data_IF_038020177643
#
_entry.id   IF_038020177643
#
_cell.length_a   1.000
_cell.length_b   1.000
_cell.length_c   1.000
_cell.angle_alpha   90.00
_cell.angle_beta   90.00
_cell.angle_gamma   90.00
#
_symmetry.space_group_name_H-M   'P 1'
#
loop_
_entity.id
_entity.type
_entity.pdbx_description
1 polymer ?
#
# COMPACT_ATOMS: atom_id res chain seq x y z
N UNK A 1 10.69 0.75 -23.08
CA UNK A 1 9.96 -0.22 -22.84
C UNK A 1 9.90 0.33 -21.31
N UNK A 2 8.54 0.83 -21.20
CA UNK A 2 8.10 1.04 -19.54
C UNK A 2 8.13 0.01 -18.51
N UNK A 3 9.11 0.12 -17.04
CA UNK A 3 9.23 -1.09 -17.04
C UNK A 3 8.09 -1.20 -15.57
N UNK A 4 6.96 -1.58 -16.37
CA UNK A 4 5.69 -1.32 -15.38
C UNK A 4 5.86 -2.96 -14.43
N UNK A 5 7.74 -3.63 -14.59
CA UNK A 5 7.17 -4.61 -13.31
C UNK A 5 7.50 -4.59 -12.15
N UNK A 6 8.04 -3.38 -11.61
CA UNK A 6 8.17 -2.67 -10.42
C UNK A 6 6.76 -2.64 -10.03
N UNK A 7 6.26 -1.31 -9.85
CA UNK A 7 4.69 -1.44 -10.01
C UNK A 7 3.94 -2.13 -9.88
N UNK A 8 3.81 -3.25 -11.08
CA UNK A 8 3.30 -4.47 -10.91
C UNK A 8 3.54 -5.39 -9.04
N UNK A 9 5.17 -5.48 -9.20
CA UNK A 9 5.41 -6.37 -8.47
C UNK A 9 4.78 -5.99 -6.97
N UNK A 10 4.59 -4.25 -6.51
CA UNK A 10 4.47 -3.92 -5.38
C UNK A 10 2.91 -4.13 -5.63
N UNK A 11 2.24 -4.13 -6.27
CA UNK A 11 0.90 -4.49 -5.66
C UNK A 11 0.94 -5.88 -5.56
N UNK A 12 1.07 -6.63 -6.23
CA UNK A 12 0.88 -8.32 -6.00
C UNK A 12 1.54 -8.45 -4.57
N UNK A 13 2.53 -7.86 -4.29
CA UNK A 13 3.44 -8.06 -2.61
C UNK A 13 1.88 -7.37 -1.31
N UNK A 14 1.22 -6.18 -1.71
CA UNK A 14 0.77 -5.60 -0.90
C UNK A 14 -0.73 -6.32 -0.90
N UNK A 15 -1.26 -7.15 -1.94
CA UNK A 15 -2.49 -7.76 -2.23
C UNK A 15 -2.22 -8.97 -1.45
N UNK A 16 -1.29 -9.38 -1.52
CA UNK A 16 -0.84 -11.19 -1.23
C UNK A 16 -0.66 -10.70 0.54
N UNK A 17 0.14 -9.89 0.97
CA UNK A 17 0.27 -9.87 2.31
C UNK A 17 -1.03 -9.42 2.78
N UNK A 18 -2.20 -8.58 2.65
CA UNK A 18 -3.40 -8.74 2.89
C UNK A 18 -3.94 -9.91 3.42
N UNK A 19 -4.22 -10.53 2.15
CA UNK A 19 -5.05 -11.78 1.66
C UNK A 19 -4.33 -12.94 2.77
N UNK A 20 -3.17 -13.03 2.30
CA UNK A 20 -2.60 -14.10 3.45
C UNK A 20 -3.15 -13.71 5.04
N UNK A 21 -2.50 -12.57 5.42
CA UNK A 21 -3.17 -12.21 6.80
C UNK A 21 -4.64 -12.21 6.96
N UNK A 22 -5.55 -11.84 6.29
CA UNK A 22 -7.03 -11.98 6.36
C UNK A 22 -7.37 -13.95 6.37
N UNK A 23 -6.63 -14.38 5.48
CA UNK A 23 -6.98 -16.01 5.51
C UNK A 23 -6.50 -16.54 6.72
N UNK A 24 -5.20 -16.03 7.18
CA UNK A 24 -4.78 -16.44 8.87
C UNK A 24 -5.71 -16.33 10.01
N UNK A 25 -5.78 -14.93 9.78
CA UNK A 25 -7.11 -14.52 11.11
C UNK A 25 -8.46 -15.40 10.86
N UNK A 26 -9.27 -15.95 9.94
CA UNK A 26 -9.81 -16.68 9.78
C UNK A 26 -9.74 -17.52 10.30
N UNK A 27 -8.72 -18.81 9.78
CA UNK A 27 -8.33 -19.80 10.20
C UNK A 27 -8.09 -20.22 11.65
N UNK A 28 -7.53 -18.53 12.39
CA UNK A 28 -7.03 -18.27 13.74
C UNK A 28 -8.40 -18.41 14.26
N UNK A 29 -9.26 -18.03 14.05
CA UNK A 29 -10.28 -17.23 14.72
C UNK A 29 -11.85 -17.41 14.43
N UNK A 30 -11.89 -18.82 13.67
CA UNK A 30 -12.94 -18.93 13.17
C UNK A 30 -14.29 -18.28 13.70
N UNK A 31 -15.22 -18.73 14.90
CA UNK A 31 -15.83 -18.60 16.11
C UNK A 31 -15.81 -17.35 16.57
N UNK A 32 -17.00 -16.23 16.59
CA UNK A 32 -17.25 -15.33 17.59
C UNK A 32 -16.84 -14.95 19.16
N UNK A 33 -17.04 -16.60 19.84
CA UNK A 33 -15.73 -16.13 20.93
C UNK A 33 -14.68 -16.47 21.12
N UNK A 34 -13.59 -16.76 19.99
CA UNK A 34 -12.80 -16.71 19.94
C UNK A 34 -12.05 -14.89 19.51
N UNK A 35 -13.22 -14.77 18.45
CA UNK A 35 -12.63 -13.13 18.39
C UNK A 35 -13.33 -12.15 19.51
N UNK A 36 -13.90 -12.48 20.56
CA UNK A 36 -14.53 -11.60 21.86
C UNK A 36 -13.03 -11.86 22.63
N UNK A 37 -12.18 -12.70 23.03
CA UNK A 37 -11.29 -13.09 23.63
C UNK A 37 -10.16 -12.47 23.11
N UNK A 38 -9.52 -12.58 21.87
CA UNK A 38 -9.22 -11.70 20.77
C UNK A 38 -8.80 -10.04 21.84
N UNK A 39 -9.86 -9.51 21.26
CA UNK A 39 -10.38 -8.30 22.02
C UNK A 39 -10.01 -8.09 22.97
N UNK A 40 -10.66 -8.79 24.47
CA UNK A 40 -10.19 -8.81 25.28
C UNK A 40 -8.63 -8.34 25.67
N UNK A 41 -7.57 -9.37 25.03
CA UNK A 41 -6.50 -9.65 25.09
C UNK A 41 -5.58 -8.44 24.37
N UNK A 42 -6.30 -8.22 23.04
CA UNK A 42 -4.90 -7.55 22.54
C UNK A 42 -5.88 -5.74 22.68
N UNK A 43 -6.93 -5.32 22.48
CA UNK A 43 -7.80 -4.40 22.48
C UNK A 43 -6.95 -3.18 24.30
N UNK A 44 -6.82 -4.29 25.15
CA UNK A 44 -6.03 -4.05 26.56
C UNK A 44 -4.49 -3.70 26.67
N UNK A 45 -3.85 -4.23 25.40
CA UNK A 45 -2.57 -4.17 25.51
C UNK A 45 -2.32 -2.63 25.14
N UNK A 46 -1.52 -2.35 26.22
CA UNK A 46 -0.88 -0.64 26.07
C UNK A 46 0.28 -1.04 25.04
N UNK A 47 1.08 -2.32 25.01
CA UNK A 47 2.39 -2.10 23.92
C UNK A 47 1.44 -2.16 22.22
N UNK A 48 0.54 -3.72 22.12
CA UNK A 48 -0.19 -3.63 21.22
C UNK A 48 -1.19 -2.24 20.89
N UNK A 49 -1.58 -1.30 21.28
CA UNK A 49 -1.99 -0.36 20.95
C UNK A 49 -0.79 1.19 20.82
N UNK A 50 0.30 0.92 21.32
CA UNK A 50 1.59 1.75 21.21
C UNK A 50 2.27 1.75 19.38
N UNK A 51 2.26 -0.08 18.89
CA UNK A 51 2.02 -0.37 17.34
C UNK A 51 1.63 0.03 16.79
N UNK A 52 0.26 -0.54 17.04
CA UNK A 52 -1.09 -0.67 16.36
C UNK A 52 -1.62 0.52 15.86
N UNK A 53 -1.49 0.99 16.89
CA UNK A 53 -2.77 2.36 17.18
C UNK A 53 -4.10 1.08 17.94
N UNK A 54 -5.39 2.40 18.32
CA UNK A 54 -6.30 1.69 18.80
C UNK A 54 -7.18 0.59 17.87
N UNK A 55 -7.48 -0.43 18.22
CA UNK A 55 -8.04 -1.64 17.29
C UNK A 55 -9.92 -0.86 17.61
N UNK A 56 -10.23 -1.42 16.76
CA UNK A 56 -11.86 -1.10 16.61
C UNK A 56 -12.09 -2.17 15.89
N UNK A 57 -13.58 -2.42 16.52
CA UNK A 57 -14.60 -4.14 16.04
C UNK A 57 -13.52 -4.94 15.92
N UNK A 58 -12.68 -5.31 17.17
CA UNK A 58 -11.46 -6.66 17.50
C UNK A 58 -12.56 -8.00 17.58
N UNK A 59 -13.96 -7.72 17.82
CA UNK A 59 -14.48 -8.80 17.44
C UNK A 59 -14.98 -9.88 16.60
N UNK A 60 -14.95 -8.42 15.41
CA UNK A 60 -15.04 -9.28 14.00
C UNK A 60 -13.60 -9.71 12.99
N UNK A 61 -14.07 -10.07 11.79
CA UNK A 61 -12.52 -11.06 11.50
C UNK A 61 -11.90 -9.52 10.61
N UNK A 62 -12.79 -8.28 10.38
CA UNK A 62 -12.43 -7.34 9.41
C UNK A 62 -11.17 -6.55 10.56
N UNK A 63 -11.86 -6.68 11.83
CA UNK A 63 -10.77 -5.46 12.88
C UNK A 63 -9.31 -5.86 13.10
N UNK A 64 -9.52 -7.50 13.58
CA UNK A 64 -8.43 -7.91 13.19
C UNK A 64 -7.36 -8.31 12.34
N UNK A 65 -8.14 -8.64 11.03
CA UNK A 65 -7.30 -8.22 9.67
C UNK A 65 -7.06 -7.05 9.62
N UNK A 66 -7.45 -5.88 9.98
CA UNK A 66 -7.03 -4.74 9.96
C UNK A 66 -5.78 -3.90 11.02
N UNK A 67 -5.84 -4.45 12.30
CA UNK A 67 -5.02 -4.31 13.11
C UNK A 67 -3.98 -5.02 13.24
N UNK A 68 -3.66 -6.51 12.44
CA UNK A 68 -2.61 -7.31 11.74
C UNK A 68 -1.94 -6.60 10.57
N UNK A 69 -2.81 -6.63 9.88
CA UNK A 69 -2.10 -5.46 8.46
C UNK A 69 -1.26 -4.15 8.87
N UNK A 70 -2.38 -3.68 9.68
CA UNK A 70 -1.90 -2.69 10.42
C UNK A 70 -0.17 -2.01 10.87
N UNK A 71 0.30 -3.13 11.93
CA UNK A 71 1.68 -3.25 12.18
C UNK A 71 2.48 -3.83 11.16
N UNK A 72 2.36 -4.95 10.54
CA UNK A 72 3.20 -5.16 8.83
C UNK A 72 3.15 -3.86 8.31
N UNK A 73 1.96 -3.23 7.74
CA UNK A 73 1.69 -2.30 6.74
C UNK A 73 2.49 -0.54 6.96
N UNK A 74 2.73 -0.34 8.36
CA UNK A 74 3.21 0.79 8.60
C UNK A 74 4.70 1.05 8.80
N UNK A 75 5.28 -0.04 8.44
CA UNK A 75 6.48 0.27 7.28
C UNK A 75 6.55 0.25 6.16
N UNK A 76 5.80 -1.36 5.65
CA UNK A 76 5.99 -1.78 4.63
C UNK A 76 5.74 -0.90 3.23
N UNK A 77 4.28 -0.28 3.58
CA UNK A 77 3.64 0.75 2.47
C UNK A 77 4.14 1.77 2.70
N UNK A 78 4.67 2.35 3.34
CA UNK A 78 6.00 3.71 3.21
C UNK A 78 6.75 3.50 2.35
N UNK A 79 7.62 2.39 2.97
CA UNK A 79 8.94 1.62 1.92
C UNK A 79 8.52 1.41 0.61
N UNK A 80 7.46 0.50 0.05
CA UNK A 80 7.06 0.39 -0.97
C UNK A 80 6.55 1.72 -1.65
N UNK A 81 6.13 2.65 -1.21
CA UNK A 81 5.66 3.61 -2.14
C UNK A 81 7.18 4.29 -2.45
N UNK A 82 7.74 5.05 -1.46
CA UNK A 82 9.07 5.52 -1.91
C UNK A 82 10.40 4.63 -2.92
N UNK A 83 10.13 3.67 -2.62
CA UNK A 83 11.24 2.49 -3.68
C UNK A 83 10.39 2.42 -5.16
N UNK A 84 9.18 2.35 -5.28
CA UNK A 84 8.79 2.43 -6.29
C UNK A 84 8.94 4.09 -7.14
N UNK A 85 8.62 5.43 -6.36
CA UNK A 85 8.81 6.21 -7.06
C UNK A 85 9.98 6.54 -7.52
N UNK A 86 11.29 6.10 -6.54
CA UNK A 86 12.46 6.45 -6.94
C UNK A 86 12.78 5.33 -8.30
N UNK A 87 12.53 4.35 -8.14
CA UNK A 87 12.30 3.08 -9.52
C UNK A 87 12.09 3.25 -10.91
N UNK A 88 11.01 4.87 -10.45
CA UNK A 88 10.23 4.81 -11.72
C UNK A 88 11.09 6.43 -12.67
N UNK A 89 11.65 7.05 -11.70
CA UNK A 89 12.69 8.14 -12.13
C UNK A 89 13.83 8.02 -12.07
N UNK A 90 14.83 6.78 -11.06
CA UNK A 90 15.94 7.32 -11.44
C UNK A 90 16.44 6.00 -12.92
N UNK A 91 15.54 5.08 -13.12
CA UNK A 91 15.86 4.60 -14.14
C UNK A 91 15.36 4.77 -15.49
N UNK A 92 14.73 6.28 -15.83
CA UNK A 92 14.78 6.91 -16.71
C UNK A 92 15.72 7.70 -17.60
N UNK A 93 16.35 8.18 -16.19
CA UNK A 93 17.60 9.03 -15.63
C UNK A 93 18.79 8.35 -16.40
N UNK A 94 19.04 6.74 -15.75
CA UNK A 94 20.39 6.26 -15.66
C UNK A 94 20.35 5.88 -17.63
N UNK A 95 18.89 5.66 -18.40
CA UNK A 95 18.74 5.14 -19.53
C UNK A 95 19.01 6.39 -20.42
N UNK A 96 19.24 7.65 -20.13
CA UNK A 96 19.95 8.51 -20.92
C UNK A 96 18.43 9.55 -21.64
N UNK A 97 17.36 9.00 -21.26
CA UNK A 97 16.10 9.21 -21.96
C UNK A 97 15.74 10.28 -22.04
N UNK A 98 16.30 11.22 -20.48
CA UNK A 98 16.07 12.55 -19.96
C UNK A 98 16.32 13.10 -20.89
N UNK A 99 17.19 13.32 -21.59
CA UNK A 99 18.32 13.83 -22.84
C UNK A 99 17.79 14.06 -23.72
N UNK A 100 17.41 13.00 -24.27
CA UNK A 100 16.58 12.63 -25.75
C UNK A 100 15.16 13.42 -25.04
N UNK A 101 14.38 13.13 -24.20
CA UNK A 101 13.12 13.82 -24.38
C UNK A 101 13.33 15.12 -24.07
N UNK A 102 14.02 15.82 -23.22
CA UNK A 102 14.25 17.47 -23.23
C UNK A 102 14.63 17.88 -24.56
N UNK A 103 15.49 17.16 -25.49
CA UNK A 103 16.18 17.59 -26.82
C UNK A 103 14.82 17.67 -27.93
N UNK A 104 13.41 16.75 -27.38
CA UNK A 104 11.90 17.48 -27.83
C UNK A 104 11.61 18.40 -27.45
N UNK A 105 10.20 18.29 -28.61
CA UNK A 105 9.31 19.36 -28.13
C UNK A 105 8.11 19.02 -26.58
N UNK A 106 8.76 18.20 -25.98
CA UNK A 106 7.96 17.66 -24.61
C UNK A 106 7.98 18.82 -24.19
N UNK A 107 7.63 19.54 -23.06
CA UNK A 107 7.75 20.56 -22.02
C UNK A 107 8.82 19.93 -20.68
N UNK A 108 9.70 20.55 -20.04
CA UNK A 108 10.35 19.69 -18.69
C UNK A 108 9.76 19.01 -17.68
N UNK A 109 8.42 19.18 -18.09
CA UNK A 109 7.67 18.37 -16.40
C UNK A 109 7.11 17.18 -16.97
N UNK A 110 6.66 16.71 -18.39
CA UNK A 110 6.74 16.25 -18.84
C UNK A 110 7.06 14.51 -18.21
N UNK A 111 7.92 13.87 -18.14
CA UNK A 111 8.73 12.84 -17.78
C UNK A 111 7.80 12.83 -15.85
N UNK A 112 8.28 13.78 -15.55
CA UNK A 112 7.45 14.18 -14.47
C UNK A 112 6.31 13.87 -13.61
N UNK A 113 5.38 14.14 -14.90
CA UNK A 113 3.85 14.21 -15.17
C UNK A 113 3.53 12.41 -15.09
N UNK A 114 4.39 12.17 -16.06
CA UNK A 114 4.47 10.37 -16.63
C UNK A 114 4.37 9.63 -15.58
N UNK A 115 5.41 9.87 -14.60
CA UNK A 115 5.66 9.10 -12.95
C UNK A 115 4.93 9.65 -12.29
N UNK A 116 4.14 10.44 -11.91
CA UNK A 116 3.25 10.62 -11.54
C UNK A 116 1.83 9.71 -11.91
N UNK A 117 1.51 10.06 -12.46
CA UNK A 117 0.58 9.28 -13.44
C UNK A 117 0.32 7.80 -13.22
N UNK A 118 1.62 7.25 -13.24
CA UNK A 118 1.80 6.01 -13.66
C UNK A 118 1.87 5.38 -11.18
N UNK A 119 2.29 6.40 -11.25
CA UNK A 119 1.56 6.14 -9.28
C UNK A 119 0.55 6.38 -8.92
N UNK A 120 -0.05 7.17 -9.44
CA UNK A 120 -1.50 7.12 -9.59
C UNK A 120 -2.10 5.99 -9.61
N UNK A 121 -2.25 5.23 -10.76
CA UNK A 121 -2.97 4.67 -11.31
C UNK A 121 -2.47 2.79 -10.55
N UNK A 122 -0.89 2.98 -10.56
CA UNK A 122 -0.54 1.43 -9.70
C UNK A 122 -1.10 1.94 -8.34
N UNK A 123 -1.07 3.21 -7.75
CA UNK A 123 -2.05 3.17 -6.22
C UNK A 123 -3.48 2.40 -6.12
N UNK A 124 -3.98 2.96 -7.30
CA UNK A 124 -6.00 2.62 -7.53
C UNK A 124 -5.77 1.53 -8.30
N UNK A 125 -5.07 0.58 -8.92
CA UNK A 125 -5.09 -0.53 -9.29
C UNK A 125 -5.06 -1.66 -7.87
N UNK A 126 -4.20 -1.17 -7.40
CA UNK A 126 -3.57 -1.57 -6.05
C UNK A 126 -4.80 -1.57 -4.90
N UNK A 127 -4.86 -0.44 -4.82
CA UNK A 127 -6.76 -0.27 -4.18
C UNK A 127 -7.72 -1.36 -4.69
N UNK A 128 -8.01 -1.31 -5.24
CA UNK A 128 -9.20 -2.09 -5.88
C UNK A 128 -9.00 -3.37 -5.89
N UNK A 129 -7.47 -3.75 -6.61
CA UNK A 129 -7.42 -5.31 -6.14
C UNK A 129 -7.18 -5.37 -4.79
N UNK A 130 -6.93 -5.05 -4.15
CA UNK A 130 -7.32 -5.12 -2.31
C UNK A 130 -8.43 -4.97 -1.51
N UNK A 131 -9.25 -4.16 -2.29
CA UNK A 131 -10.72 -4.44 -1.99
C UNK A 131 -11.08 -5.59 -2.53
N UNK A 132 -11.25 -6.04 -3.66
CA UNK A 132 -11.95 -7.35 -4.32
C UNK A 132 -11.39 -7.88 -3.76
N UNK A 133 -9.79 -8.56 -3.20
CA UNK A 133 -9.30 -9.45 -3.18
C UNK A 133 -9.83 -9.58 -1.40
N UNK A 134 -9.96 -8.68 -0.37
CA UNK A 134 -10.41 -9.15 0.83
C UNK A 134 -12.16 -9.17 0.69
N UNK A 135 -13.04 -8.73 -0.21
CA UNK A 135 -14.48 -9.05 -0.10
C UNK A 135 -14.29 -10.74 -0.71
N UNK A 136 -13.51 -11.09 -1.86
CA UNK A 136 -13.54 -12.53 -1.78
C UNK A 136 -13.33 -13.40 -0.90
N UNK A 137 -12.69 -12.91 0.59
CA UNK A 137 -12.40 -13.73 1.81
C UNK A 137 -13.42 -13.49 3.00
N UNK A 138 -14.54 -13.20 2.44
CA UNK A 138 -15.68 -12.94 3.23
C UNK A 138 -15.74 -11.74 4.34
N UNK A 139 -14.94 -10.95 3.32
CA UNK A 139 -14.97 -9.72 4.88
C UNK A 139 -15.77 -8.62 4.15
N UNK A 140 -16.38 -7.58 4.76
CA UNK A 140 -17.59 -6.62 4.17
C UNK A 140 -17.38 -5.67 3.43
N UNK A 141 -17.81 -5.63 2.56
CA UNK A 141 -17.40 -5.09 1.48
C UNK A 141 -17.07 -3.82 1.15
N UNK A 142 -17.88 -2.76 2.04
CA UNK A 142 -17.86 -1.25 2.37
C UNK A 142 -16.36 -0.85 3.45
N UNK A 143 -16.33 -1.89 4.39
CA UNK A 143 -15.03 -1.64 5.26
C UNK A 143 -13.86 -2.50 4.28
N UNK A 144 -13.97 -3.54 3.38
CA UNK A 144 -12.72 -3.52 2.62
C UNK A 144 -12.42 -2.62 1.59
N UNK A 145 -13.43 -1.35 1.01
CA UNK A 145 -13.55 -0.78 0.06
C UNK A 145 -12.32 0.56 0.99
N UNK A 146 -12.93 1.02 2.36
CA UNK A 146 -12.55 1.78 3.42
C UNK A 146 -10.97 1.95 3.42
N UNK A 147 -10.67 0.58 3.79
CA UNK A 147 -9.21 -0.34 4.16
C UNK A 147 -8.12 -0.06 2.74
N UNK A 148 -8.67 -0.80 2.09
CA UNK A 148 -8.03 -0.63 0.68
C UNK A 148 -7.66 1.12 0.08
N UNK A 149 -8.80 1.52 0.46
CA UNK A 149 -8.68 3.24 -0.36
C UNK A 149 -7.25 4.04 1.11
N UNK A 150 -7.67 3.62 2.25
CA UNK A 150 -6.24 4.00 3.39
C UNK A 150 -5.08 3.34 2.83
N UNK A 151 -4.59 2.59 2.66
CA UNK A 151 -3.82 1.92 2.27
C UNK A 151 -3.24 2.35 0.67
N UNK A 152 -4.51 2.89 -0.33
CA UNK A 152 -3.64 3.44 -1.22
C UNK A 152 -3.09 4.92 -1.25
N UNK A 153 -3.89 5.31 -0.03
CA UNK A 153 -3.75 7.17 -0.36
C UNK A 153 -2.49 6.56 0.82
N UNK A 154 -2.37 5.81 1.69
CA UNK A 154 -0.61 6.16 2.27
C UNK A 154 0.15 5.71 1.14
N UNK A 155 0.64 4.62 0.78
CA UNK A 155 1.46 4.51 -0.53
C UNK A 155 1.79 5.39 -1.51
N UNK A 156 0.87 6.33 -1.89
CA UNK A 156 1.01 7.28 -2.89
C UNK A 156 1.67 8.87 -2.11
N UNK A 157 0.69 8.86 -0.90
CA UNK A 157 1.44 9.86 0.11
C UNK A 157 2.98 9.87 -0.53
N UNK A 158 3.32 8.75 0.27
CA UNK A 158 5.19 8.35 0.75
C UNK A 158 5.73 8.40 -0.74
N UNK A 159 5.00 7.51 -1.48
CA UNK A 159 5.34 7.69 -3.12
C UNK A 159 5.57 8.86 -3.91
N UNK A 160 4.87 9.49 -3.26
CA UNK A 160 5.00 11.27 -3.45
C UNK A 160 5.82 12.68 -2.96
N UNK A 161 6.71 11.81 -1.73
CA UNK A 161 7.76 12.29 -0.67
C UNK A 161 8.74 11.50 -1.51
N UNK A 162 8.67 10.31 -2.13
CA UNK A 162 9.66 10.01 -2.52
C UNK A 162 10.40 10.67 -3.91
N UNK A 163 9.25 11.05 -4.45
CA UNK A 163 9.25 11.75 -6.41
C UNK A 163 9.93 13.20 -5.37
N UNK A 164 9.04 14.00 -4.47
CA UNK A 164 10.06 15.34 -4.23
C UNK A 164 11.23 15.50 -3.91
N UNK A 165 11.94 14.01 -3.10
CA UNK A 165 13.39 13.82 -1.89
C UNK A 165 14.10 13.62 -3.73
N UNK A 166 13.50 12.73 -4.46
CA UNK A 166 14.13 12.69 -5.58
C UNK A 166 14.70 13.72 -6.78
N UNK A 167 13.92 14.65 -6.25
CA UNK A 167 14.30 15.91 -7.51
C UNK A 167 15.08 16.53 -6.55
N UNK A 168 15.26 16.93 -5.10
CA UNK A 168 15.79 18.02 -4.19
C UNK A 168 16.91 17.12 -4.17
N UNK A 169 17.38 15.62 -4.32
CA UNK A 169 18.65 15.29 -4.19
C UNK A 169 19.70 15.51 -5.79
N UNK A 170 19.00 15.88 -6.54
CA UNK A 170 19.82 16.22 -7.63
C UNK A 170 20.59 17.18 -8.09
N UNK A 171 20.05 17.86 -6.89
CA UNK A 171 21.18 19.25 -6.88
C UNK A 171 21.97 19.54 -6.02
#
# INVERSE_FOLDING_TARGET
>A
RTSWRGPALVAVICIALVVAIAVGVEGLYPTRAQRVEYAATAGVSGISNAFNGRGYALDTLGGITGIEVGFMGQLLFPILGVVTAIGLTRRQEEAGRTELLTASRVGRLAPLAAAALLLVLTCAVTAVGLAVSMAATGLPVVGSAWYAAGVGACVLFFAAVGLLLGELCQQ
#
